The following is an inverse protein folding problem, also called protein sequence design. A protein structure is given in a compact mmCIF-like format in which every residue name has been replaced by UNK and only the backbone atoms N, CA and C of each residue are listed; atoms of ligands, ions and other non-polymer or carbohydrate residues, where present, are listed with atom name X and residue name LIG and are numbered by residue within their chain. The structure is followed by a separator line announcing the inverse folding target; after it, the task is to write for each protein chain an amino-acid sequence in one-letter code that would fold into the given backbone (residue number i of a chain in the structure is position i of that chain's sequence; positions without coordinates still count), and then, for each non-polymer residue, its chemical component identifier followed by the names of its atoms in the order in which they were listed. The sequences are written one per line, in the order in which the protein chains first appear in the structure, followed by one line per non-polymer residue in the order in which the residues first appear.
data_IF_666219569801
#
_entry.id   IF_666219569801
#
_cell.length_a   1.000
_cell.length_b   1.000
_cell.length_c   1.000
_cell.angle_alpha   90.00
_cell.angle_beta   90.00
_cell.angle_gamma   90.00
#
_symmetry.space_group_name_H-M   'P 1'
#
loop_
_entity.id
_entity.type
_entity.pdbx_description
1 polymer ?
#
# COMPACT_ATOMS: atom_id res chain seq x y z
N UNK A 1 -19.63 3.86 2.13
CA UNK A 1 -19.13 2.59 1.60
C UNK A 1 -18.37 2.46 0.09
N UNK A 2 -18.55 3.22 -0.47
CA UNK A 2 -17.67 2.98 -1.49
C UNK A 2 -16.35 3.35 -1.53
N UNK A 3 -16.05 4.41 -0.57
CA UNK A 3 -14.49 5.09 -0.45
C UNK A 3 -13.76 3.72 -0.22
N UNK A 4 -13.90 2.73 0.98
CA UNK A 4 -13.33 1.58 0.94
C UNK A 4 -13.03 0.52 -0.16
N UNK A 5 -13.89 0.23 -0.94
CA UNK A 5 -13.75 -0.28 -2.13
C UNK A 5 -12.98 0.18 -3.05
N UNK A 6 -12.92 1.18 -3.02
CA UNK A 6 -12.03 2.49 -4.27
C UNK A 6 -10.47 2.16 -3.90
N UNK A 7 -10.60 2.46 -2.45
CA UNK A 7 -8.67 2.69 -1.96
C UNK A 7 -8.35 0.98 -1.99
N UNK A 8 -9.18 -0.05 -1.24
CA UNK A 8 -8.50 -1.58 -1.66
C UNK A 8 -8.98 -1.89 -4.31
N UNK A 9 -9.73 -1.61 -4.36
CA UNK A 9 -9.35 -1.57 -5.79
C UNK A 9 -7.99 -1.10 -6.42
N UNK A 10 -7.67 0.00 -5.97
CA UNK A 10 -6.62 0.82 -5.99
C UNK A 10 -5.40 0.37 -5.55
N UNK A 11 -5.66 -0.58 -4.50
CA UNK A 11 -4.24 -0.92 -3.69
C UNK A 11 -4.34 -1.97 -4.72
N UNK A 12 -5.44 -3.03 -5.31
CA UNK A 12 -5.20 -4.32 -5.89
C UNK A 12 -4.75 -4.14 -7.44
N UNK A 13 -5.03 -3.44 -7.81
CA UNK A 13 -4.67 -2.60 -9.03
C UNK A 13 -3.12 -2.61 -8.92
N UNK A 14 -2.53 -2.04 -8.22
CA UNK A 14 -1.42 -1.68 -8.10
C UNK A 14 -0.36 -2.63 -7.68
N UNK A 15 -0.72 -3.88 -6.36
CA UNK A 15 0.10 -5.00 -6.31
C UNK A 15 0.02 -5.90 -7.61
N UNK A 16 -0.72 -5.97 -8.24
CA UNK A 16 -0.84 -7.07 -9.57
C UNK A 16 -0.10 -6.25 -10.63
N UNK A 17 0.28 -5.13 -10.83
CA UNK A 17 0.55 -4.41 -12.12
C UNK A 17 2.85 -4.61 -11.95
N UNK A 18 2.64 -4.12 -10.04
CA UNK A 18 4.43 -3.73 -9.93
C UNK A 18 4.93 -5.44 -9.17
N UNK A 19 3.81 -6.39 -8.74
CA UNK A 19 4.64 -7.01 -7.92
C UNK A 19 4.17 -8.66 -8.29
N UNK A 20 2.44 -8.52 -9.07
CA UNK A 20 2.20 -9.97 -9.24
C UNK A 20 2.56 -10.17 -10.95
N UNK A 21 2.17 -9.45 -11.75
CA UNK A 21 2.44 -9.49 -13.44
C UNK A 21 3.54 -10.05 -14.36
N UNK A 22 4.40 -10.11 -13.28
CA UNK A 22 6.05 -10.39 -13.96
C UNK A 22 6.25 -11.35 -12.69
N UNK A 23 5.44 -12.38 -11.63
CA UNK A 23 6.45 -13.44 -11.51
C UNK A 23 5.51 -14.33 -11.19
N UNK A 24 6.11 -15.66 -11.44
CA UNK A 24 5.37 -17.03 -11.10
C UNK A 24 5.75 -17.20 -9.89
N UNK A 25 4.80 -17.35 -8.45
CA UNK A 25 4.82 -18.12 -7.43
C UNK A 25 4.75 -19.97 -7.52
N UNK A 26 6.00 -20.14 -7.24
CA UNK A 26 5.65 -21.67 -7.18
C UNK A 26 5.09 -22.26 -6.08
N UNK A 27 5.02 -21.58 -5.02
CA UNK A 27 4.24 -21.47 -3.90
C UNK A 27 3.53 -20.53 -2.82
N UNK A 28 2.14 -20.83 -2.23
CA UNK A 28 1.47 -20.23 -2.04
C UNK A 28 2.20 -19.32 -0.35
N UNK A 29 2.85 -20.14 0.07
CA UNK A 29 4.28 -19.64 0.86
C UNK A 29 4.45 -18.23 0.49
N UNK A 30 5.24 -18.34 -0.90
CA UNK A 30 6.05 -17.46 -1.33
C UNK A 30 4.91 -16.52 -2.13
N UNK A 31 4.25 -16.41 -2.70
CA UNK A 31 3.04 -14.93 -2.50
C UNK A 31 3.10 -14.69 -1.86
N UNK A 32 2.47 -15.04 -0.37
CA UNK A 32 2.17 -14.48 0.74
C UNK A 32 3.85 -13.87 1.66
N UNK A 33 4.39 -14.42 1.35
CA UNK A 33 5.57 -13.50 1.54
C UNK A 33 6.03 -11.74 0.86
N UNK A 34 5.72 -12.07 -0.58
CA UNK A 34 6.23 -11.11 -1.41
C UNK A 34 4.77 -9.68 -1.26
N UNK A 35 3.38 -10.59 -0.64
CA UNK A 35 2.67 -9.55 -0.23
C UNK A 35 2.77 -9.06 0.41
N UNK A 36 3.29 -9.35 1.67
CA UNK A 36 3.58 -9.07 2.75
C UNK A 36 4.87 -8.15 2.99
N UNK A 37 5.62 -8.49 2.34
CA UNK A 37 6.71 -7.45 2.03
C UNK A 37 6.86 -6.02 0.96
N UNK A 38 5.35 -5.96 -0.03
CA UNK A 38 5.40 -5.21 -0.25
C UNK A 38 4.20 -3.96 0.21
N UNK A 39 3.70 -4.55 0.97
CA UNK A 39 3.07 -3.94 2.22
C UNK A 39 3.67 -3.19 3.19
N UNK A 40 4.47 -3.71 3.62
CA UNK A 40 5.37 -3.22 5.20
C UNK A 40 6.52 -2.73 4.35
N UNK A 41 7.27 -2.97 2.91
CA UNK A 41 8.55 -2.78 2.90
C UNK A 41 8.73 -1.81 1.65
N UNK A 42 7.23 -1.40 1.41
CA UNK A 42 6.74 -0.37 -0.18
C UNK A 42 5.56 0.70 0.18
N UNK A 43 4.75 -0.32 0.53
CA UNK A 43 3.48 0.38 0.39
C UNK A 43 2.96 0.95 1.25
N UNK A 44 2.82 1.18 2.37
CA UNK A 44 3.15 1.42 3.87
C UNK A 44 4.11 3.06 4.19
N UNK A 45 5.18 2.49 3.64
CA UNK A 45 6.42 3.44 3.91
C UNK A 45 6.78 4.62 3.36
N UNK A 46 7.04 3.79 2.03
CA UNK A 46 7.28 4.82 0.89
C UNK A 46 6.41 4.74 -0.20
N UNK A 47 5.59 4.26 -0.53
CA UNK A 47 4.10 4.60 -1.59
C UNK A 47 3.79 6.01 -1.59
N UNK A 48 3.85 6.41 -2.43
CA UNK A 48 3.31 8.32 -2.59
C UNK A 48 1.82 8.10 -3.27
N UNK A 49 1.15 8.59 -2.12
CA UNK A 49 -0.69 8.76 -2.79
C UNK A 49 -1.22 9.56 -3.54
N UNK A 50 -1.15 10.23 -4.30
CA UNK A 50 -1.86 11.50 -5.19
C UNK A 50 -3.19 11.96 -3.98
N UNK A 51 -3.94 10.74 -3.46
CA UNK A 51 -4.74 11.04 -2.68
C UNK A 51 -4.55 11.67 -1.00
N UNK A 52 -3.56 11.27 -0.72
CA UNK A 52 -2.86 11.80 0.29
C UNK A 52 -1.43 12.86 0.37
N UNK A 53 -1.66 13.89 -0.96
CA UNK A 53 -1.30 15.21 -1.27
C UNK A 53 0.52 14.38 -1.44
N UNK A 54 0.38 13.46 -2.42
CA UNK A 54 2.13 12.35 -2.44
C UNK A 54 2.38 12.40 -1.10
N UNK A 55 1.97 11.68 0.08
CA UNK A 55 2.82 11.09 1.59
C UNK A 55 2.53 10.13 1.01
N UNK A 56 4.05 9.43 1.72
CA UNK A 56 3.14 7.81 2.23
C UNK A 56 2.54 7.44 3.51
N UNK A 57 1.30 6.81 3.37
CA UNK A 57 0.24 6.26 4.20
C UNK A 57 1.32 6.83 5.82
N UNK A 58 2.49 5.79 6.19
CA UNK A 58 3.04 6.38 7.39
C UNK A 58 3.40 7.96 7.45
N UNK A 59 3.51 8.31 6.37
CA UNK A 59 4.13 9.87 6.59
C UNK A 59 2.97 10.99 7.13
N UNK A 60 1.69 10.17 6.30
CA UNK A 60 0.55 11.05 6.07
C UNK A 60 -0.24 10.76 7.32
N UNK A 61 -0.01 9.86 8.33
CA UNK A 61 -0.51 9.09 9.79
C UNK A 61 0.30 10.36 10.52
N UNK A 62 1.88 10.19 10.43
CA UNK A 62 2.28 10.88 11.34
C UNK A 62 2.17 12.50 11.23
N UNK A 63 1.70 12.98 9.95
CA UNK A 63 1.29 14.40 9.97
C UNK A 63 -0.13 15.18 10.71
N UNK A 64 -0.93 13.65 10.57
CA UNK A 64 -2.27 13.70 10.67
C UNK A 64 -2.19 13.90 12.71
N UNK A 65 -1.12 13.19 13.12
CA UNK A 65 -1.16 12.78 14.74
C UNK A 65 -0.24 14.11 15.41
N UNK A 66 0.74 14.96 14.49
CA UNK A 66 1.16 15.94 15.01
C UNK A 66 0.46 17.11 14.62
N UNK A 67 -0.58 17.69 13.74
CA UNK A 67 -1.73 18.39 13.31
C UNK A 67 -2.99 18.07 14.95
N UNK A 68 -3.23 17.21 15.16
CA UNK A 68 -3.78 16.87 16.43
C UNK A 68 -3.47 16.69 17.96
N UNK A 69 -2.19 17.25 18.08
CA UNK A 69 -1.17 17.32 19.40
C UNK A 69 -2.09 18.76 19.69
N UNK A 70 -1.87 18.80 20.99
CA UNK A 70 -2.40 20.19 21.53
C UNK A 70 -1.02 21.49 21.38
#
# INVERSE_FOLDING_TARGET
MAYHNAVAESFFASLKKERISHKAFVTRTEAHEAVANYIDGFNNPSRYHSTLGYLSPVCYEQQQRRAQAP
#
